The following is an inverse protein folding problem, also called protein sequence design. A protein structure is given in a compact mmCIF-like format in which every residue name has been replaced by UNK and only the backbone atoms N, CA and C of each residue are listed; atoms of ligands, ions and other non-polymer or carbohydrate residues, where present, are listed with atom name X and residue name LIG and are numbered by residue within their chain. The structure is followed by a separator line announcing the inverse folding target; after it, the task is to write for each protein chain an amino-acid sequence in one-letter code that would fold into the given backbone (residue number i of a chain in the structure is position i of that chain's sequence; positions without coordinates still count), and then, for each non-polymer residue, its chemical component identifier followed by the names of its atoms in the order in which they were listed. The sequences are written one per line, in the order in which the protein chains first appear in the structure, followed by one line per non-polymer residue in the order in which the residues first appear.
data_IF_482608788631
#
_entry.id   IF_482608788631
#
_cell.length_a   1.000
_cell.length_b   1.000
_cell.length_c   1.000
_cell.angle_alpha   90.00
_cell.angle_beta   90.00
_cell.angle_gamma   90.00
#
_symmetry.space_group_name_H-M   'P 1'
#
loop_
_entity.id
_entity.type
_entity.pdbx_description
1 polymer ?
#
# COMPACT_ATOMS: atom_id res chain seq x y z
N UNK A 1 -10.12 15.62 -24.07
CA UNK A 1 -9.98 15.71 -22.56
C UNK A 1 -10.03 14.26 -21.78
N UNK A 2 -11.06 13.81 -21.20
CA UNK A 2 -11.26 12.32 -20.75
C UNK A 2 -10.41 11.08 -21.31
N UNK A 3 -10.23 11.08 -22.81
CA UNK A 3 -9.32 10.07 -22.82
C UNK A 3 -7.41 10.08 -22.36
N UNK A 4 -7.46 11.49 -22.13
CA UNK A 4 -5.81 11.97 -22.10
C UNK A 4 -5.88 11.36 -20.38
N UNK A 5 -7.13 11.83 -19.45
CA UNK A 5 -7.06 11.16 -18.26
C UNK A 5 -7.03 9.78 -17.96
N UNK A 6 -7.72 9.71 -18.49
CA UNK A 6 -7.96 7.84 -18.43
C UNK A 6 -6.72 7.28 -19.46
N UNK A 7 -6.14 7.28 -20.07
CA UNK A 7 -4.95 7.02 -20.50
C UNK A 7 -3.63 7.29 -19.21
N UNK A 8 -3.40 8.71 -18.77
CA UNK A 8 -3.04 8.41 -17.69
C UNK A 8 -2.68 7.71 -16.66
N UNK A 9 -4.20 7.46 -16.22
CA UNK A 9 -4.73 6.42 -15.22
C UNK A 9 -3.73 4.89 -15.79
N UNK A 10 -4.09 4.28 -16.94
CA UNK A 10 -3.62 3.28 -17.36
C UNK A 10 -2.20 3.35 -16.98
N UNK A 11 -1.74 4.00 -17.24
CA UNK A 11 -0.03 4.00 -17.14
C UNK A 11 0.30 4.28 -15.57
N UNK A 12 -0.52 4.89 -14.93
CA UNK A 12 -0.23 4.70 -13.53
C UNK A 12 -1.15 3.33 -13.04
N UNK A 13 -1.58 2.86 -13.13
CA UNK A 13 -2.18 1.88 -12.70
C UNK A 13 -1.18 0.49 -13.29
N UNK A 14 -0.47 0.96 -14.11
CA UNK A 14 0.38 -0.29 -14.70
C UNK A 14 1.51 -0.21 -14.14
N UNK A 15 2.29 1.04 -13.88
CA UNK A 15 3.36 1.18 -13.32
C UNK A 15 3.42 0.64 -11.65
N UNK A 16 2.53 1.02 -11.10
CA UNK A 16 2.33 0.61 -9.87
C UNK A 16 1.89 -0.73 -9.42
N UNK A 17 1.11 -1.30 -10.38
CA UNK A 17 1.39 -3.13 -10.49
C UNK A 17 1.92 -3.50 -10.55
N UNK A 18 3.45 -3.06 -11.62
CA UNK A 18 4.66 -3.77 -11.72
C UNK A 18 5.28 -3.61 -10.70
N UNK A 19 5.20 -2.34 -10.00
CA UNK A 19 6.00 -2.42 -8.89
C UNK A 19 5.23 -3.22 -7.59
N UNK A 20 3.84 -2.91 -7.32
CA UNK A 20 3.32 -4.10 -6.07
C UNK A 20 3.67 -5.41 -6.43
N UNK A 21 3.85 -5.99 -7.59
CA UNK A 21 4.05 -7.15 -8.40
C UNK A 21 6.21 -7.37 -7.15
N UNK A 22 6.70 -6.62 -7.94
CA UNK A 22 8.20 -6.32 -7.05
C UNK A 22 7.81 -7.00 -5.69
N UNK A 23 7.83 -5.62 -4.88
CA UNK A 23 7.46 -5.82 -3.66
C UNK A 23 6.86 -7.11 -2.81
N UNK A 24 5.38 -7.53 -3.61
CA UNK A 24 4.87 -8.94 -3.19
C UNK A 24 6.07 -9.78 -3.08
N UNK A 25 6.42 -9.93 -3.82
CA UNK A 25 7.78 -11.21 -4.56
C UNK A 25 8.57 -11.09 -3.16
N UNK A 26 9.43 -9.75 -2.71
CA UNK A 26 9.99 -9.81 -1.72
C UNK A 26 9.62 -10.16 -0.89
N UNK A 27 8.16 -9.64 -0.39
CA UNK A 27 8.08 -9.40 0.86
C UNK A 27 7.73 -11.71 0.96
N UNK A 28 7.33 -12.08 0.35
CA UNK A 28 6.85 -13.87 -0.15
C UNK A 28 8.27 -14.18 0.14
N UNK A 29 9.85 -13.70 -0.51
CA UNK A 29 10.71 -14.43 -0.59
C UNK A 29 11.57 -14.10 0.82
N UNK A 30 11.10 -13.23 1.54
CA UNK A 30 11.43 -12.78 2.52
C UNK A 30 10.99 -13.71 3.93
N UNK A 31 9.67 -14.10 3.81
CA UNK A 31 8.78 -15.16 4.65
C UNK A 31 9.58 -16.24 4.17
N UNK A 32 9.80 -16.96 3.12
CA UNK A 32 10.18 -18.56 2.80
C UNK A 32 11.96 -18.35 3.92
N UNK A 33 12.71 -17.34 3.17
CA UNK A 33 13.92 -17.29 3.85
C UNK A 33 14.13 -17.22 5.32
N UNK A 34 13.30 -16.44 5.75
CA UNK A 34 12.86 -15.99 7.46
C UNK A 34 12.29 -17.68 8.05
N UNK A 35 11.85 -18.45 7.42
CA UNK A 35 11.73 -19.69 7.64
C UNK A 35 12.20 -21.01 7.60
N UNK A 36 13.15 -20.60 6.94
CA UNK A 36 14.26 -21.44 6.25
C UNK A 36 15.32 -21.71 7.07
N UNK A 37 15.65 -20.08 7.52
CA UNK A 37 16.26 -19.94 8.58
C UNK A 37 16.37 -20.13 10.35
N UNK A 38 15.40 -20.03 10.56
CA UNK A 38 14.27 -20.31 11.75
C UNK A 38 13.81 -21.88 12.22
N UNK A 39 13.27 -22.15 11.12
CA UNK A 39 12.12 -23.43 11.42
C UNK A 39 10.82 -23.10 12.43
N UNK A 40 10.68 -21.71 12.25
CA UNK A 40 9.81 -21.65 13.47
C UNK A 40 8.47 -20.67 12.09
N UNK A 41 7.09 -21.34 12.35
CA UNK A 41 6.74 -20.65 11.65
C UNK A 41 5.85 -19.55 13.39
N UNK A 42 6.22 -19.11 14.04
CA UNK A 42 5.81 -18.20 15.13
C UNK A 42 6.87 -16.87 14.58
N UNK A 43 8.22 -17.16 14.01
CA UNK A 43 8.83 -15.50 13.05
C UNK A 43 8.02 -15.61 12.16
N UNK A 44 7.33 -16.06 11.66
CA UNK A 44 6.81 -15.87 10.24
C UNK A 44 5.21 -15.06 10.55
N UNK A 45 4.91 -15.85 11.67
CA UNK A 45 3.65 -14.75 12.61
C UNK A 45 3.77 -13.61 12.45
N UNK A 46 5.06 -13.23 13.65
CA UNK A 46 5.55 -11.80 14.01
C UNK A 46 5.88 -11.30 12.74
N UNK A 47 6.50 -11.66 11.86
CA UNK A 47 6.70 -10.67 10.64
C UNK A 47 5.46 -9.97 10.27
N UNK A 48 4.13 -10.34 9.76
CA UNK A 48 2.92 -10.23 9.57
C UNK A 48 2.46 -9.21 10.57
N UNK A 49 2.37 -9.55 12.13
CA UNK A 49 2.67 -8.78 13.26
C UNK A 49 3.33 -7.61 12.72
N UNK A 50 4.78 -7.24 13.00
CA UNK A 50 5.34 -6.36 12.17
C UNK A 50 4.54 -5.28 11.14
N UNK A 51 4.26 -5.93 10.30
CA UNK A 51 3.93 -5.09 9.21
C UNK A 51 2.44 -4.52 9.58
N UNK A 52 1.32 -5.32 10.27
CA UNK A 52 -0.18 -5.03 10.48
C UNK A 52 -0.01 -3.81 12.00
N UNK A 53 0.66 -4.06 13.21
CA UNK A 53 0.72 -3.44 14.12
C UNK A 53 0.89 -1.97 13.93
N UNK A 54 2.01 -1.65 12.85
CA UNK A 54 2.81 0.27 12.77
C UNK A 54 1.46 0.44 12.14
N UNK A 55 0.91 -0.34 11.24
CA UNK A 55 -0.39 0.18 9.83
C UNK A 55 -1.24 0.40 10.07
N UNK A 56 -2.00 -0.19 11.56
CA UNK A 56 -3.17 0.09 11.95
C UNK A 56 -2.95 1.48 13.00
N UNK A 57 -2.23 1.30 13.56
CA UNK A 57 -1.62 2.76 14.43
C UNK A 57 -1.42 3.81 13.31
N UNK A 58 -0.90 3.58 12.35
CA UNK A 58 -0.46 4.64 11.17
C UNK A 58 -1.80 4.86 10.53
N UNK A 59 -2.58 4.09 10.27
CA UNK A 59 -4.40 4.43 9.60
C UNK A 59 -4.99 5.22 10.47
N UNK A 60 -4.58 5.23 11.80
CA UNK A 60 -5.67 6.42 12.28
C UNK A 60 -5.23 8.06 12.14
N UNK A 61 -3.86 8.31 12.23
CA UNK A 61 -4.04 9.76 11.53
C UNK A 61 -3.23 9.89 10.12
N UNK A 62 -3.36 8.92 9.19
CA UNK A 62 -3.51 8.56 7.83
C UNK A 62 -4.07 9.99 6.71
N UNK A 63 -5.40 9.66 7.41
CA UNK A 63 -6.65 10.20 6.87
C UNK A 63 -6.38 12.01 6.79
N UNK A 64 -6.24 12.89 8.07
CA UNK A 64 -6.12 13.75 7.61
C UNK A 64 -4.84 14.60 7.50
N UNK A 65 -3.84 13.60 7.22
CA UNK A 65 -2.64 13.82 6.65
C UNK A 65 -2.72 13.63 5.27
N UNK A 66 -3.61 12.78 4.71
CA UNK A 66 -3.61 12.78 3.26
C UNK A 66 -4.66 13.71 2.45
N UNK A 67 -5.44 13.97 3.39
CA UNK A 67 -6.51 15.41 2.84
C UNK A 67 -5.59 16.63 2.93
N UNK A 68 -4.42 16.79 3.89
CA UNK A 68 -3.33 17.67 4.23
C UNK A 68 -2.12 18.09 2.98
N UNK A 69 -2.15 17.09 2.38
CA UNK A 69 -0.25 17.05 1.83
C UNK A 69 -1.00 16.73 0.40
N UNK A 70 0.33 16.67 -0.40
CA UNK A 70 0.08 16.24 -1.97
C UNK A 70 0.12 15.26 -2.02
N UNK A 71 -1.09 14.01 -2.32
CA UNK A 71 -0.91 12.57 -2.93
C UNK A 71 0.29 12.07 -3.37
N UNK A 72 0.58 13.01 -4.30
CA UNK A 72 1.44 12.45 -5.52
C UNK A 72 3.12 12.20 -4.24
N UNK A 73 3.27 13.52 -3.36
CA UNK A 73 3.85 13.41 -2.75
C UNK A 73 4.56 12.38 -1.79
N UNK A 74 3.26 12.22 -1.19
CA UNK A 74 2.93 11.07 -0.48
C UNK A 74 3.21 9.51 -0.78
N UNK A 75 2.70 9.67 -1.80
CA UNK A 75 3.09 8.25 -2.67
C UNK A 75 4.60 8.02 -2.74
N UNK A 76 5.52 9.02 -3.45
CA UNK A 76 6.52 9.47 -3.30
C UNK A 76 7.73 8.96 -2.33
N UNK A 77 7.23 9.71 -1.10
CA UNK A 77 7.94 9.56 0.04
C UNK A 77 7.48 8.04 0.43
N UNK A 78 6.70 7.45 0.21
CA UNK A 78 6.38 6.39 0.81
C UNK A 78 7.07 4.92 -0.18
N UNK A 79 7.02 5.52 -1.53
CA UNK A 79 8.19 4.59 -2.11
C UNK A 79 9.52 4.64 -2.08
N UNK A 80 10.00 6.02 -1.74
CA UNK A 80 11.64 5.61 -1.29
C UNK A 80 11.67 5.14 -0.87
N UNK A 81 10.93 5.37 0.66
CA UNK A 81 11.48 4.55 1.82
C UNK A 81 11.11 3.24 1.77
N UNK A 82 10.24 2.89 1.20
CA UNK A 82 10.28 1.16 0.85
C UNK A 82 11.41 0.97 0.09
N UNK A 83 11.59 1.96 -0.69
CA UNK A 83 12.74 1.39 -1.68
C UNK A 83 14.33 1.54 -1.18
N UNK A 84 14.71 2.30 -0.06
CA UNK A 84 15.47 1.94 0.98
C UNK A 84 15.74 0.97 2.10
N UNK A 85 14.29 0.44 2.26
CA UNK A 85 14.06 -0.41 3.25
C UNK A 85 15.04 -2.09 2.52
N UNK A 86 14.17 -1.74 1.28
CA UNK A 86 14.99 -3.12 -0.25
C UNK A 86 16.08 -3.29 -0.45
N UNK A 87 16.71 -1.97 -0.66
CA UNK A 87 18.15 -1.66 -0.41
C UNK A 87 18.71 -1.79 0.75
N UNK A 88 18.10 -1.96 2.20
CA UNK A 88 19.38 -2.40 2.86
C UNK A 88 18.64 -3.51 3.49
N UNK A 89 18.50 -4.65 2.82
CA UNK A 89 18.08 -5.91 2.88
C UNK A 89 18.68 -6.46 2.26
N UNK A 90 18.88 -5.53 0.66
CA UNK A 90 19.75 -6.45 0.02
C UNK A 90 21.08 -5.99 0.25
N UNK A 91 21.47 -4.93 0.66
CA UNK A 91 22.95 -4.94 1.27
C UNK A 91 23.26 -5.67 2.52
N UNK A 92 22.64 -6.08 3.09
CA UNK A 92 22.86 -6.77 4.62
C UNK A 92 22.78 -8.30 3.80
N UNK A 93 21.59 -8.84 2.82
CA UNK A 93 21.92 -10.05 1.91
C UNK A 93 23.30 -10.21 1.39
N UNK A 94 24.05 -8.74 0.62
CA UNK A 94 25.14 -9.21 -0.23
C UNK A 94 26.25 -9.88 0.78
N UNK A 95 26.35 -8.67 2.28
CA UNK A 95 27.19 -8.76 2.91
C UNK A 95 27.51 -10.19 3.86
N UNK A 96 26.00 -10.97 3.99
CA UNK A 96 25.64 -12.19 4.75
C UNK A 96 25.37 -11.86 6.35
N UNK A 97 25.11 -10.98 6.30
CA UNK A 97 24.69 -10.27 7.25
C UNK A 97 23.30 -10.24 8.08
N UNK A 98 22.62 -10.35 6.73
CA UNK A 98 21.22 -10.39 6.82
C UNK A 98 20.52 -11.37 8.08
N UNK A 99 19.89 -10.79 8.93
CA UNK A 99 19.32 -11.52 10.52
C UNK A 99 17.50 -11.40 10.53
N UNK A 100 16.84 -12.09 10.98
CA UNK A 100 15.35 -12.03 11.12
C UNK A 100 15.00 -10.58 11.51
N UNK A 101 15.79 -10.37 12.83
CA UNK A 101 15.25 -9.02 13.32
C UNK A 101 15.37 -7.42 12.00
N UNK A 102 16.28 -7.90 11.38
CA UNK A 102 16.25 -6.19 10.34
C UNK A 102 14.98 -7.08 9.34
N UNK A 103 14.32 -7.97 9.00
CA UNK A 103 13.05 -8.08 8.48
C UNK A 103 11.67 -7.31 9.23
N UNK A 104 12.23 -7.52 10.52
CA UNK A 104 10.82 -7.19 11.29
C UNK A 104 10.66 -5.85 11.86
N UNK A 105 12.45 -4.89 11.54
CA UNK A 105 12.47 -3.53 11.33
C UNK A 105 12.05 -3.09 9.88
N UNK A 106 12.12 -3.49 8.69
CA UNK A 106 11.68 -3.24 7.53
C UNK A 106 10.31 -3.69 7.55
N UNK A 107 9.96 -4.85 8.01
CA UNK A 107 8.00 -4.88 7.48
C UNK A 107 7.49 -3.96 8.57
N UNK A 108 7.94 -3.55 9.79
CA UNK A 108 7.50 -2.35 10.43
C UNK A 108 7.09 -0.89 9.85
N UNK A 109 8.42 -0.88 9.25
CA UNK A 109 8.57 0.81 8.56
C UNK A 109 7.31 0.43 7.08
N UNK A 110 7.62 -0.75 6.48
CA UNK A 110 6.87 -0.75 5.29
C UNK A 110 5.35 -0.83 5.64
N UNK A 111 4.69 -1.58 6.90
CA UNK A 111 3.49 -1.69 7.38
C UNK A 111 3.09 0.07 7.70
N UNK A 112 3.76 1.08 8.30
CA UNK A 112 3.56 2.13 9.06
C UNK A 112 3.08 2.89 7.38
N UNK A 113 4.54 2.76 6.30
CA UNK A 113 4.25 3.44 5.14
C UNK A 113 3.16 3.29 4.22
N UNK A 114 2.49 1.91 3.89
CA UNK A 114 1.58 1.32 3.40
C UNK A 114 -0.06 2.04 4.13
N UNK A 115 0.37 2.68 5.32
CA UNK A 115 -1.06 3.16 6.19
C UNK A 115 -1.32 4.47 5.44
N UNK A 116 -0.37 5.37 4.88
CA UNK A 116 -0.23 6.61 3.85
C UNK A 116 -0.46 6.21 2.55
N UNK A 117 0.40 5.19 1.91
CA UNK A 117 0.07 5.28 0.47
C UNK A 117 -1.08 4.81 -0.14
N UNK A 118 -1.92 3.24 0.61
CA UNK A 118 -2.86 3.04 -0.12
C UNK A 118 -4.39 3.65 -0.16
N UNK A 119 -4.63 4.76 0.79
CA UNK A 119 -5.37 5.98 0.89
C UNK A 119 -5.15 6.99 0.00
N UNK A 120 -3.85 7.21 -0.31
CA UNK A 120 -3.35 8.21 -0.94
C UNK A 120 -3.48 7.90 -2.46
N UNK A 121 -3.08 6.86 -2.91
CA UNK A 121 -3.35 5.77 -4.12
C UNK A 121 -4.78 5.85 -4.69
N UNK A 122 -6.20 5.47 -3.93
CA UNK A 122 -7.00 5.35 -3.92
C UNK A 122 -7.72 6.58 -4.43
N UNK A 123 -7.00 7.60 -3.45
CA UNK A 123 -7.85 9.08 -3.58
C UNK A 123 -7.23 9.63 -5.22
N UNK A 124 -5.94 9.24 -5.59
CA UNK A 124 -5.43 9.33 -6.72
C UNK A 124 -5.68 9.17 -7.78
N UNK A 125 -6.22 7.58 -7.64
CA UNK A 125 -7.71 6.98 -9.23
C UNK A 125 -8.32 7.56 -9.39
N UNK A 126 -9.06 8.05 -8.07
CA UNK A 126 -10.60 8.84 -8.01
C UNK A 126 -10.11 10.16 -8.53
N UNK A 127 -9.03 10.78 -8.75
CA UNK A 127 -8.79 11.86 -9.37
C UNK A 127 -8.58 12.10 -10.96
N UNK A 128 -7.87 10.70 -10.76
CA UNK A 128 -7.47 10.10 -12.47
C UNK A 128 -8.67 9.50 -13.16
N UNK A 129 -9.34 9.06 -12.99
CA UNK A 129 -10.21 8.13 -13.82
C UNK A 129 -11.68 8.84 -13.30
N UNK A 130 -12.44 9.22 -15.32
CA UNK A 130 -13.63 9.85 -15.46
C UNK A 130 -14.24 9.17 -14.61
N UNK A 131 -15.62 10.17 -14.42
CA UNK A 131 -16.69 9.01 -13.42
C UNK A 131 -17.16 7.82 -14.37
N UNK A 132 -17.67 8.00 -15.21
CA UNK A 132 -18.28 6.89 -15.89
C UNK A 132 -17.05 5.63 -16.38
N UNK A 133 -16.08 6.05 -15.89
CA UNK A 133 -15.04 4.61 -16.07
C UNK A 133 -13.89 4.08 -14.82
N UNK A 134 -15.42 4.12 -13.51
CA UNK A 134 -15.02 4.04 -12.14
C UNK A 134 -14.86 2.59 -12.44
N UNK A 135 -16.14 2.14 -12.41
CA UNK A 135 -16.63 0.54 -12.59
C UNK A 135 -15.01 -0.25 -13.51
N UNK A 136 -14.86 0.47 -14.55
CA UNK A 136 -13.67 -0.25 -15.25
C UNK A 136 -12.28 0.05 -14.58
N UNK A 137 -12.02 0.93 -13.61
CA UNK A 137 -10.58 0.97 -12.96
C UNK A 137 -10.66 0.06 -11.62
N UNK A 138 -11.87 0.13 -10.90
CA UNK A 138 -12.14 -0.86 -10.19
C UNK A 138 -12.03 -2.37 -10.20
N UNK A 139 -12.67 -2.74 -11.68
CA UNK A 139 -12.24 -3.98 -12.16
C UNK A 139 -10.89 -4.46 -12.60
N UNK A 140 -10.43 -2.77 -12.68
CA UNK A 140 -8.45 -3.50 -13.01
C UNK A 140 -7.88 -3.49 -11.59
N UNK A 141 -8.35 -3.18 -10.76
CA UNK A 141 -7.62 -3.32 -9.44
C UNK A 141 -7.96 -4.45 -8.90
N UNK A 142 -9.03 -4.96 -8.91
CA UNK A 142 -9.57 -6.55 -8.62
C UNK A 142 -8.61 -7.60 -9.17
N UNK A 143 -8.83 -7.45 -10.68
CA UNK A 143 -7.96 -7.95 -11.79
C UNK A 143 -6.33 -8.19 -11.45
N UNK A 144 -5.68 -6.53 -10.55
CA UNK A 144 -4.52 -7.21 -10.30
C UNK A 144 -4.31 -7.29 -8.55
N UNK A 145 -5.13 -7.13 -8.17
CA UNK A 145 -4.82 -7.68 -6.90
C UNK A 145 -5.21 -9.40 -6.96
N UNK A 146 -6.31 -10.07 -7.63
CA UNK A 146 -6.26 -11.32 -7.88
C UNK A 146 -5.25 -11.65 -8.47
N UNK A 147 -4.77 -11.41 -9.68
CA UNK A 147 -3.31 -11.68 -10.36
C UNK A 147 -2.31 -11.99 -9.93
N UNK A 148 -1.81 -10.65 -8.50
CA UNK A 148 -0.42 -11.10 -7.95
C UNK A 148 -1.03 -11.64 -6.94
N UNK A 149 -1.76 -12.36 -5.95
CA UNK A 149 -2.57 -13.44 -5.58
C UNK A 149 -1.41 -14.92 -5.80
N UNK A 150 -1.98 -15.23 -7.07
CA UNK A 150 -1.72 -16.31 -7.89
C UNK A 150 -0.42 -16.23 -8.51
N UNK A 151 0.27 -15.31 -8.89
CA UNK A 151 1.36 -14.94 -9.88
C UNK A 151 2.85 -14.51 -8.71
N UNK A 152 2.39 -13.82 -7.67
CA UNK A 152 3.32 -13.41 -6.93
C UNK A 152 4.01 -14.74 -6.36
N UNK A 153 3.80 -15.72 -5.74
CA UNK A 153 4.24 -17.00 -5.22
C UNK A 153 5.07 -17.66 -6.04
N UNK A 154 4.55 -18.03 -7.40
CA UNK A 154 4.91 -18.57 -8.32
C UNK A 154 6.34 -18.52 -8.63
N UNK A 155 6.27 -16.25 -8.91
CA UNK A 155 7.30 -15.72 -9.76
C UNK A 155 8.40 -15.63 -8.75
N UNK A 156 8.12 -15.54 -7.33
CA UNK A 156 9.18 -15.27 -6.49
C UNK A 156 9.67 -16.92 -6.46
N UNK A 157 8.90 -17.81 -6.27
CA UNK A 157 9.95 -18.94 -5.62
C UNK A 157 10.59 -19.46 -6.77
N UNK A 158 10.36 -19.56 -8.35
CA UNK A 158 11.66 -19.14 -9.43
C UNK A 158 12.29 -18.44 -9.34
N UNK A 159 12.51 -17.39 -9.28
CA UNK A 159 13.41 -15.92 -8.79
C UNK A 159 14.37 -16.80 -7.66
N UNK A 160 13.57 -16.60 -6.70
CA UNK A 160 14.62 -17.56 -5.49
C UNK A 160 16.00 -18.39 -5.95
N UNK A 161 14.64 -19.32 -6.63
CA UNK A 161 15.16 -20.91 -6.73
C UNK A 161 16.66 -20.35 -7.95
N UNK A 162 16.37 -19.79 -9.18
CA UNK A 162 17.47 -19.41 -9.85
C UNK A 162 18.69 -18.34 -9.27
N UNK A 163 17.96 -17.00 -8.85
CA UNK A 163 18.92 -15.88 -8.71
C UNK A 163 19.17 -15.72 -7.46
N UNK A 164 18.64 -16.57 -6.13
CA UNK A 164 18.52 -16.34 -4.51
C UNK A 164 17.31 -15.43 -4.97
N UNK A 165 17.59 -14.70 -3.27
CA UNK A 165 16.70 -13.83 -2.15
C UNK A 165 17.71 -12.19 -3.31
N UNK A 166 18.58 -12.19 -3.05
CA UNK A 166 19.33 -11.15 -3.98
C UNK A 166 18.81 -10.82 -5.46
N UNK A 167 18.41 -12.11 -6.19
CA UNK A 167 17.55 -11.52 -7.68
C UNK A 167 16.38 -11.20 -6.98
N UNK A 168 15.54 -11.54 -6.33
CA UNK A 168 14.43 -11.24 -5.94
C UNK A 168 13.97 -9.73 -5.57
N UNK A 169 15.08 -9.14 -4.86
CA UNK A 169 14.75 -7.98 -4.54
C UNK A 169 15.60 -7.16 -5.56
N UNK A 170 16.72 -7.48 -6.45
CA UNK A 170 16.94 -6.71 -7.47
C UNK A 170 15.96 -6.59 -8.47
N UNK A 171 15.09 -7.71 -8.74
CA UNK A 171 13.69 -7.37 -9.25
C UNK A 171 13.21 -6.20 -8.88
N UNK A 172 12.93 -6.66 -7.44
CA UNK A 172 11.75 -5.04 -6.90
C UNK A 172 12.12 -3.91 -7.08
N UNK A 173 13.85 -3.80 -6.78
CA UNK A 173 14.49 -2.36 -6.83
C UNK A 173 14.06 -1.81 -8.57
N UNK A 174 14.36 -2.36 -9.44
CA UNK A 174 14.05 -2.54 -10.77
C UNK A 174 12.66 -2.26 -11.41
N UNK A 175 11.32 -3.02 -10.61
CA UNK A 175 10.38 -2.80 -11.14
C UNK A 175 9.70 -1.08 -9.83
N UNK A 176 10.20 -1.27 -8.87
CA UNK A 176 10.20 0.11 -8.15
C UNK A 176 10.81 1.24 -8.96
N UNK A 177 12.07 1.53 -9.51
CA UNK A 177 12.21 2.57 -10.17
C UNK A 177 11.71 2.66 -11.23
N UNK A 178 11.24 1.80 -12.26
CA UNK A 178 9.96 2.03 -13.26
C UNK A 178 9.02 2.57 -12.92
N UNK A 179 8.50 2.13 -11.64
CA UNK A 179 6.68 3.16 -11.32
C UNK A 179 7.44 4.11 -10.38
N UNK A 180 8.64 4.27 -9.82
CA UNK A 180 8.89 5.84 -9.01
C UNK A 180 9.23 6.51 -10.74
N UNK A 181 9.91 6.81 -11.60
CA UNK A 181 10.06 7.12 -12.89
C UNK A 181 8.89 8.04 -13.25
N UNK A 182 7.82 6.94 -13.72
CA UNK A 182 6.56 7.11 -14.25
C UNK A 182 5.52 7.97 -13.46
N UNK A 183 5.79 7.61 -11.92
CA UNK A 183 4.91 8.70 -11.13
C UNK A 183 5.43 10.21 -11.23
N UNK A 184 6.97 10.18 -10.88
CA UNK A 184 7.43 11.20 -11.15
C UNK A 184 7.40 12.04 -12.39
N UNK A 185 7.35 12.20 -13.60
CA UNK A 185 8.25 11.98 -14.56
C UNK A 185 6.56 12.45 -15.59
N UNK A 186 5.74 11.52 -15.38
CA UNK A 186 4.67 11.17 -16.78
C UNK A 186 3.34 11.47 -15.91
N UNK A 187 2.88 11.47 -14.39
CA UNK A 187 1.64 11.09 -13.83
C UNK A 187 1.66 13.00 -13.55
N UNK A 188 0.96 13.95 -13.66
CA UNK A 188 0.04 15.08 -13.03
C UNK A 188 -1.21 14.57 -11.90
N UNK A 189 -0.98 14.44 -11.09
CA UNK A 189 -2.37 14.04 -10.08
C UNK A 189 -2.90 15.66 -10.09
N UNK A 190 -3.75 15.81 -10.15
CA UNK A 190 -4.68 17.48 -10.08
C UNK A 190 -4.96 17.68 -8.72
N UNK A 191 -4.78 19.10 -8.09
CA UNK A 191 -4.80 19.06 -6.78
C UNK A 191 -6.25 19.53 -6.44
N UNK A 192 -7.09 19.93 -6.83
CA UNK A 192 -8.41 20.41 -7.24
C UNK A 192 -9.46 19.56 -7.23
N UNK A 193 -9.41 18.28 -7.75
CA UNK A 193 -10.58 16.90 -7.50
C UNK A 193 -11.10 16.85 -6.31
N UNK A 194 -10.71 17.27 -5.07
CA UNK A 194 -11.30 16.55 -3.96
C UNK A 194 -12.09 17.54 -2.85
N UNK A 195 -12.87 18.83 -3.35
CA UNK A 195 -13.58 19.84 -2.97
C UNK A 195 -15.16 18.58 -3.33
N UNK A 196 -15.76 18.11 -2.39
CA UNK A 196 -17.02 18.22 -2.62
C UNK A 196 -17.57 19.15 -2.98
N UNK A 197 -18.99 19.15 -4.02
CA UNK A 197 -19.57 19.97 -4.68
C UNK A 197 -20.38 20.77 -3.46
N UNK A 198 -19.66 21.55 -2.63
CA UNK A 198 -20.69 22.25 -1.70
C UNK A 198 -20.11 23.84 -1.72
N UNK A 199 -20.33 24.64 -2.19
CA UNK A 199 -19.41 26.04 -2.68
C UNK A 199 -19.07 26.86 -1.90
N UNK A 200 -17.92 26.40 -0.83
CA UNK A 200 -17.50 27.31 0.01
C UNK A 200 -15.85 27.16 -0.01
N UNK A 201 -15.16 28.10 -0.36
CA UNK A 201 -13.79 28.12 0.17
C UNK A 201 -13.45 28.49 1.91
N UNK A 202 -13.76 27.20 2.43
CA UNK A 202 -13.19 27.27 3.67
C UNK A 202 -11.69 27.23 3.91
N UNK A 203 -11.39 28.70 4.12
CA UNK A 203 -10.27 29.08 4.64
C UNK A 203 -9.65 27.48 4.84
N UNK A 204 -7.89 27.16 4.75
CA UNK A 204 -7.59 26.17 5.34
C UNK A 204 -7.09 26.44 6.79
N UNK A 205 -8.21 26.33 7.62
CA UNK A 205 -7.46 26.82 9.18
C UNK A 205 -6.93 25.53 9.49
N UNK A 206 -6.15 25.54 10.12
CA UNK A 206 -5.11 24.82 11.29
C UNK A 206 -5.87 23.62 11.73
N UNK A 207 -6.87 23.04 10.97
CA UNK A 207 -7.54 21.65 11.96
C UNK A 207 -6.62 21.10 12.74
N UNK A 208 -6.72 20.70 13.87
CA UNK A 208 -5.94 19.93 14.70
C UNK A 208 -6.36 18.45 14.14
N UNK A 209 -5.71 17.67 14.21
CA UNK A 209 -5.50 15.95 13.48
C UNK A 209 -6.50 15.58 14.66
N UNK A 210 -6.72 16.11 15.77
CA UNK A 210 -7.73 16.17 17.19
C UNK A 210 -8.77 16.36 16.87
N UNK A 211 -9.02 17.00 16.31
CA UNK A 211 -10.41 17.79 15.82
C UNK A 211 -11.07 17.48 14.79
N UNK A 212 -10.35 16.83 13.56
CA UNK A 212 -10.45 15.88 12.87
C UNK A 212 -11.27 14.38 12.91
N UNK A 213 -10.37 13.90 13.87
CA UNK A 213 -10.98 12.57 14.70
C UNK A 213 -12.33 12.56 15.40
N UNK A 214 -12.56 13.93 16.03
CA UNK A 214 -13.88 14.35 17.29
C UNK A 214 -14.66 14.45 15.99
N UNK A 215 -14.58 15.01 14.78
CA UNK A 215 -15.70 15.75 13.63
C UNK A 215 -15.98 14.10 13.06
N UNK A 216 -14.91 12.95 13.12
CA UNK A 216 -15.61 12.06 12.58
C UNK A 216 -16.14 10.89 13.43
N UNK A 217 -15.93 11.00 14.72
CA UNK A 217 -16.39 10.10 15.72
C UNK A 217 -17.89 10.52 15.83
N UNK A 218 -17.74 12.08 15.96
CA UNK A 218 -19.35 12.77 16.27
C UNK A 218 -20.07 12.31 15.14
N UNK A 219 -19.65 12.30 13.62
CA UNK A 219 -20.19 11.85 12.56
C UNK A 219 -21.01 10.53 12.57
N UNK A 220 -19.96 9.39 12.97
CA UNK A 220 -19.91 8.11 13.26
C UNK A 220 -21.49 7.86 14.19
N UNK A 221 -20.84 8.33 15.43
CA UNK A 221 -22.51 8.28 16.16
C UNK A 221 -23.32 9.10 15.97
N UNK A 222 -23.59 10.15 15.22
CA UNK A 222 -25.11 10.70 14.68
C UNK A 222 -25.74 9.63 13.57
N UNK A 223 -24.92 8.87 12.97
CA UNK A 223 -25.12 7.95 11.98
C UNK A 223 -25.12 6.41 13.00
N UNK A 224 -26.25 6.06 13.36
CA UNK A 224 -25.88 4.80 13.90
C UNK A 224 -25.98 3.70 12.45
N UNK A 225 -26.61 3.74 11.58
CA UNK A 225 -27.08 2.69 10.57
C UNK A 225 -25.08 2.50 10.22
N UNK A 226 -24.59 3.42 9.89
CA UNK A 226 -22.95 3.20 9.71
C UNK A 226 -22.21 2.81 10.11
N UNK A 227 -22.43 2.71 11.39
CA UNK A 227 -21.70 1.96 12.91
C UNK A 227 -21.89 0.61 12.77
N UNK A 228 -23.54 0.52 12.79
CA UNK A 228 -24.05 -0.89 12.77
C UNK A 228 -23.22 -1.58 10.88
N UNK A 229 -22.98 -0.74 10.13
CA UNK A 229 -22.98 -1.60 8.93
C UNK A 229 -20.74 -1.89 9.26
N UNK A 230 -20.22 -0.60 9.71
CA UNK A 230 -18.73 -0.95 10.01
C UNK A 230 -18.48 -1.89 11.31
N UNK A 231 -19.44 -2.42 11.99
CA UNK A 231 -19.38 -3.82 13.19
C UNK A 231 -19.96 -4.98 12.32
N UNK A 232 -20.79 -4.96 11.14
CA UNK A 232 -21.27 -6.00 10.50
C UNK A 232 -20.21 -6.41 9.81
N UNK A 233 -19.46 -5.47 8.66
CA UNK A 233 -18.20 -5.64 8.27
C UNK A 233 -16.78 -5.93 8.73
N UNK A 234 -16.67 -5.83 9.90
CA UNK A 234 -15.54 -6.34 10.95
C UNK A 234 -16.00 -7.45 11.27
N UNK A 235 -17.07 -7.74 12.02
CA UNK A 235 -17.64 -8.99 12.33
C UNK A 235 -17.18 -10.23 10.78
N UNK A 236 -17.87 -10.41 10.02
CA UNK A 236 -17.55 -10.82 8.64
C UNK A 236 -16.56 -10.88 8.33
N UNK A 237 -15.39 -10.39 8.17
CA UNK A 237 -14.34 -10.04 7.63
C UNK A 237 -13.25 -10.99 8.84
N UNK A 238 -13.41 -10.52 10.40
CA UNK A 238 -12.78 -11.73 11.41
C UNK A 238 -13.29 -13.13 10.86
N UNK A 239 -14.68 -13.27 11.30
CA UNK A 239 -15.04 -14.63 11.35
C UNK A 239 -14.58 -15.47 9.72
N UNK A 240 -14.79 -14.79 8.11
CA UNK A 240 -14.10 -14.90 7.09
C UNK A 240 -12.73 -15.55 7.20
N UNK A 241 -11.62 -14.66 7.91
CA UNK A 241 -10.64 -15.15 7.81
C UNK A 241 -10.40 -16.10 9.18
N UNK A 242 -11.51 -16.19 10.17
CA UNK A 242 -10.90 -17.64 10.81
C UNK A 242 -11.57 -19.35 10.01
N UNK A 243 -12.01 -18.88 8.93
CA UNK A 243 -12.61 -20.06 8.26
C UNK A 243 -11.66 -20.40 7.30
N UNK A 244 -10.95 -19.69 6.63
CA UNK A 244 -9.78 -19.31 5.67
C UNK A 244 -8.65 -20.18 6.04
N UNK A 245 -8.27 -20.15 7.61
CA UNK A 245 -6.96 -20.53 7.95
C UNK A 245 -7.22 -22.34 8.86
N UNK A 246 -8.47 -22.85 9.07
CA UNK A 246 -8.58 -24.07 9.15
C UNK A 246 -8.77 -25.22 8.16
#
# INVERSE_FOLDING_TARGET
MKDRQYRNFIIFWFSQSVSQLGSSMTSFALIIWSYSRTGSAMSVSLMTFCTWLPYIAASIVAGPVIDRYHKKTIMLLADLLAALCSLTVAALAVSGNLAVWHIFIVNGITGFMNAFQFPAETVAVGMLVPKEKYSQASGLNSFTSSLLTVVTPVMAASLSSFAGIKGVIAFDLATFLFAFSVLLFRIKIPENAGGTETGKKKEKEKISVQESWREGLQFLRGHKQLWYLMISMALMNFFSRLTYEN
#
